data_IF_203979277288
#
_entry.id   IF_203979277288
#
_cell.length_a   1.000
_cell.length_b   1.000
_cell.length_c   1.000
_cell.angle_alpha   90.00
_cell.angle_beta   90.00
_cell.angle_gamma   90.00
#
_symmetry.space_group_name_H-M   'P 1'
#
loop_
_entity.id
_entity.type
_entity.pdbx_description
1 polymer ?
#
# COMPACT_ATOMS: atom_id res chain seq x y z
N UNK A 1 13.51 -7.23 -18.59
CA UNK A 1 12.89 -8.61 -17.91
C UNK A 1 12.00 -8.03 -16.61
N UNK A 2 12.86 -7.02 -16.10
CA UNK A 2 12.20 -6.50 -14.14
C UNK A 2 11.37 -5.14 -14.54
N UNK A 3 12.03 -4.41 -15.77
CA UNK A 3 10.99 -2.56 -15.80
C UNK A 3 9.43 -3.43 -15.82
N UNK A 4 9.26 -4.51 -16.93
CA UNK A 4 8.00 -4.65 -17.14
C UNK A 4 7.12 -5.07 -15.97
N UNK A 5 7.84 -6.17 -15.16
CA UNK A 5 7.22 -6.39 -13.83
C UNK A 5 7.01 -5.36 -12.69
N UNK A 6 7.81 -3.99 -12.83
CA UNK A 6 7.76 -2.98 -11.79
C UNK A 6 6.38 -2.41 -13.19
N UNK A 7 6.38 -2.08 -14.02
CA UNK A 7 4.80 -1.37 -14.43
C UNK A 7 3.59 -2.12 -13.74
N UNK A 8 3.80 -4.03 -14.14
CA UNK A 8 2.37 -4.39 -13.71
C UNK A 8 1.44 -4.12 -12.05
N UNK A 9 3.31 -3.89 -11.49
CA UNK A 9 2.71 -4.00 -9.74
C UNK A 9 1.27 -3.01 -9.32
N UNK A 10 1.90 -1.64 -9.89
CA UNK A 10 0.78 -0.96 -9.79
C UNK A 10 -0.52 -0.39 -10.20
N UNK A 11 -0.30 -1.21 -11.38
CA UNK A 11 -1.69 -1.74 -12.23
C UNK A 11 -2.28 -2.70 -11.74
N UNK A 12 -2.18 -3.51 -11.38
CA UNK A 12 -2.43 -4.75 -10.09
C UNK A 12 -2.95 -4.27 -8.80
N UNK A 13 -2.00 -3.68 -8.44
CA UNK A 13 -2.35 -2.71 -6.79
C UNK A 13 -4.02 -2.39 -7.22
N UNK A 14 -3.58 -1.04 -8.33
CA UNK A 14 -5.25 -0.14 -8.69
C UNK A 14 -6.20 -1.04 -8.84
N UNK A 15 -5.75 -2.34 -9.34
CA UNK A 15 -7.39 -2.65 -9.72
C UNK A 15 -7.76 -4.16 -8.87
N UNK A 16 -7.49 -4.04 -7.80
CA UNK A 16 -7.05 -4.34 -6.59
C UNK A 16 -8.08 -3.83 -5.31
N UNK A 17 -7.71 -2.62 -5.76
CA UNK A 17 -8.62 -1.54 -4.90
C UNK A 17 -10.08 -0.87 -5.51
N UNK A 18 -9.96 -1.34 -6.35
CA UNK A 18 -11.71 -0.98 -7.60
C UNK A 18 -12.52 -2.45 -6.92
N UNK A 19 -11.79 -3.73 -7.00
CA UNK A 19 -12.46 -4.33 -6.97
C UNK A 19 -12.82 -5.13 -5.02
N UNK A 20 -12.04 -4.28 -3.80
CA UNK A 20 -11.96 -4.13 -2.76
C UNK A 20 -13.38 -3.39 -2.52
N UNK A 21 -13.05 -2.20 -3.03
CA UNK A 21 -14.60 -1.25 -3.21
C UNK A 21 -15.73 -1.30 -3.74
N UNK A 22 -15.93 -2.45 -4.80
CA UNK A 22 -16.70 -2.72 -5.03
C UNK A 22 -17.35 -3.84 -4.00
N UNK A 23 -16.53 -5.03 -3.29
CA UNK A 23 -17.43 -5.87 -2.50
C UNK A 23 -17.48 -5.40 -1.39
N UNK A 24 -16.62 -4.13 -0.70
CA UNK A 24 -16.92 -3.48 0.68
C UNK A 24 -18.46 -2.82 0.39
N UNK A 25 -19.15 -2.24 -0.54
CA UNK A 25 -20.21 -1.83 -0.48
C UNK A 25 -20.93 -2.45 -1.01
N UNK A 26 -20.69 -3.35 -1.56
CA UNK A 26 -21.89 -4.40 -1.98
C UNK A 26 -22.20 -5.48 -0.18
N UNK A 27 -21.21 -5.92 0.47
CA UNK A 27 -21.01 -6.68 1.57
C UNK A 27 -20.65 -5.27 3.11
N UNK A 28 -20.85 -4.45 3.19
CA UNK A 28 -20.16 -3.44 4.20
C UNK A 28 -19.95 -4.10 5.86
N UNK A 29 -20.76 -5.16 6.27
CA UNK A 29 -20.67 -5.93 7.50
C UNK A 29 -19.52 -6.93 7.46
N UNK A 30 -19.22 -7.50 5.96
CA UNK A 30 -18.24 -8.50 5.69
C UNK A 30 -16.15 -7.53 5.64
N UNK A 31 -16.21 -6.35 5.74
CA UNK A 31 -15.33 -5.33 5.81
C UNK A 31 -14.25 -5.92 6.68
N UNK A 32 -14.10 -6.34 7.54
CA UNK A 32 -13.23 -6.67 8.92
C UNK A 32 -12.93 -7.89 8.02
N UNK A 33 -13.46 -8.98 7.73
CA UNK A 33 -13.55 -10.31 7.75
C UNK A 33 -12.47 -10.65 5.71
N UNK A 34 -12.29 -9.26 5.16
CA UNK A 34 -11.87 -8.68 3.68
C UNK A 34 -10.73 -8.48 4.40
N UNK A 35 -10.27 -7.41 5.53
CA UNK A 35 -9.53 -7.06 5.97
C UNK A 35 -8.37 -8.14 6.61
N UNK A 36 -9.02 -9.24 7.18
CA UNK A 36 -8.53 -10.35 8.01
C UNK A 36 -7.78 -11.02 7.04
N UNK A 37 -8.40 -11.72 5.68
CA UNK A 37 -8.05 -12.37 4.88
C UNK A 37 -6.61 -11.75 3.71
N UNK A 38 -7.13 -10.31 3.52
CA UNK A 38 -5.61 -9.87 3.06
C UNK A 38 -4.79 -9.77 3.92
N UNK A 39 -4.65 -9.80 5.23
CA UNK A 39 -3.38 -9.88 6.28
C UNK A 39 -3.14 -11.14 5.93
N UNK A 40 -3.86 -12.46 6.34
CA UNK A 40 -3.63 -13.90 5.80
C UNK A 40 -2.60 -14.19 5.02
N UNK A 41 -2.89 -13.74 3.94
CA UNK A 41 -2.43 -13.57 2.53
C UNK A 41 -1.36 -13.19 2.40
N UNK A 42 -1.09 -11.86 2.84
CA UNK A 42 0.32 -10.88 2.69
C UNK A 42 0.95 -11.99 3.37
N UNK A 43 0.67 -12.85 4.29
CA UNK A 43 1.62 -12.83 5.61
C UNK A 43 2.10 -14.48 5.33
N UNK A 44 0.86 -15.43 4.20
CA UNK A 44 1.15 -17.03 3.59
C UNK A 44 2.21 -16.11 2.46
N UNK A 45 2.05 -15.01 1.36
CA UNK A 45 2.98 -15.02 0.40
C UNK A 45 4.13 -14.60 0.87
N UNK A 46 4.37 -13.82 2.13
CA UNK A 46 5.85 -13.64 2.89
C UNK A 46 6.95 -14.54 3.27
N UNK A 47 5.95 -15.94 3.67
CA UNK A 47 6.54 -17.67 4.52
C UNK A 47 6.73 -17.72 3.23
N UNK A 48 6.15 -18.08 1.60
CA UNK A 48 6.04 -18.40 0.58
C UNK A 48 7.55 -17.41 -0.10
N UNK A 49 7.96 -16.48 -0.36
CA UNK A 49 9.55 -15.81 -0.27
C UNK A 49 9.85 -15.94 0.40
N UNK A 50 10.38 -16.24 1.56
CA UNK A 50 11.59 -16.66 2.03
C UNK A 50 11.41 -17.77 2.02
N UNK A 51 10.98 -19.09 2.09
CA UNK A 51 10.87 -20.26 1.28
C UNK A 51 11.89 -19.86 0.17
N UNK A 52 11.42 -19.62 -0.79
CA UNK A 52 12.04 -19.32 -2.15
C UNK A 52 13.39 -18.88 -2.10
N UNK A 53 13.49 -17.75 -1.29
CA UNK A 53 14.76 -17.08 -1.05
C UNK A 53 16.30 -18.20 -0.82
N UNK A 54 15.23 -18.97 0.35
CA UNK A 54 16.37 -20.45 0.81
C UNK A 54 16.91 -21.14 -0.36
N UNK A 55 15.52 -21.34 -0.82
CA UNK A 55 16.09 -22.40 -2.40
C UNK A 55 16.82 -22.11 -3.33
N UNK A 56 16.49 -20.46 -3.46
CA UNK A 56 17.51 -19.99 -4.95
C UNK A 56 18.38 -19.41 -5.23
N UNK A 57 18.56 -18.57 -3.50
CA UNK A 57 19.35 -17.69 -3.46
C UNK A 57 20.65 -17.98 -2.48
N UNK A 58 20.55 -19.10 -1.57
CA UNK A 58 21.24 -19.80 -0.85
C UNK A 58 20.84 -18.74 0.56
N UNK A 59 20.06 -18.06 0.66
CA UNK A 59 20.37 -17.50 1.97
C UNK A 59 20.74 -17.81 3.41
N UNK A 60 21.58 -17.25 4.04
CA UNK A 60 21.86 -17.79 4.82
C UNK A 60 21.35 -18.13 6.21
N UNK A 61 21.17 -18.93 7.31
CA UNK A 61 19.94 -19.93 7.93
C UNK A 61 19.97 -18.58 8.85
N UNK A 62 18.63 -18.37 9.02
CA UNK A 62 18.26 -17.24 10.13
C UNK A 62 18.75 -17.61 11.86
N UNK A 63 20.28 -16.55 11.87
CA UNK A 63 20.23 -16.86 13.39
C UNK A 63 19.06 -17.08 14.22
N UNK A 64 18.78 -17.97 15.34
CA UNK A 64 17.66 -17.74 16.59
C UNK A 64 18.35 -16.90 17.28
N UNK A 65 19.55 -16.14 17.59
CA UNK A 65 19.67 -15.24 18.27
C UNK A 65 19.51 -13.75 17.43
N UNK A 66 19.31 -13.92 16.39
CA UNK A 66 18.72 -12.12 15.98
C UNK A 66 17.26 -12.39 15.84
N UNK A 67 16.77 -13.62 15.66
CA UNK A 67 14.45 -13.29 16.06
C UNK A 67 14.70 -13.34 17.55
N UNK A 68 15.85 -13.28 18.17
CA UNK A 68 15.60 -13.02 19.78
C UNK A 68 16.28 -11.90 20.21
N UNK A 69 16.11 -10.72 19.45
CA UNK A 69 16.81 -9.70 19.14
C UNK A 69 15.44 -8.46 20.18
N UNK A 70 15.34 -8.17 20.96
CA UNK A 70 14.37 -6.94 21.22
C UNK A 70 13.62 -6.31 20.09
N UNK A 71 15.03 -5.55 19.31
CA UNK A 71 14.63 -4.75 18.31
C UNK A 71 14.45 -5.31 17.12
N UNK A 72 14.63 -6.22 16.32
CA UNK A 72 14.12 -7.46 15.92
C UNK A 72 12.60 -7.41 15.66
N UNK A 73 12.21 -8.34 16.92
CA UNK A 73 10.85 -8.35 17.53
C UNK A 73 10.47 -6.82 17.36
N UNK A 74 10.63 -6.31 18.13
CA UNK A 74 9.94 -4.74 18.22
C UNK A 74 9.52 -4.23 16.64
N UNK A 75 10.89 -4.35 15.87
CA UNK A 75 10.59 -3.97 13.98
C UNK A 75 9.75 -4.91 13.62
N UNK A 76 9.99 -6.36 13.67
CA UNK A 76 8.83 -7.11 13.07
C UNK A 76 7.21 -6.81 13.53
N UNK A 77 7.02 -6.49 14.87
CA UNK A 77 5.26 -5.76 15.60
C UNK A 77 5.14 -4.71 14.34
N UNK A 78 6.05 -3.95 15.13
CA UNK A 78 5.75 -2.49 14.54
C UNK A 78 5.47 -2.81 12.86
N UNK A 79 6.14 -3.54 12.16
CA UNK A 79 5.90 -3.23 10.57
C UNK A 79 4.40 -3.94 10.41
N UNK A 80 4.70 -5.55 10.71
CA UNK A 80 3.38 -6.54 10.81
C UNK A 80 2.07 -5.69 11.62
N UNK A 81 1.87 -5.33 12.56
CA UNK A 81 0.87 -5.04 12.84
C UNK A 81 0.25 -3.39 12.80
N UNK A 82 1.02 -2.48 12.70
CA UNK A 82 1.50 -1.03 12.92
C UNK A 82 0.78 -0.91 11.73
N UNK A 83 1.97 -1.20 10.64
CA UNK A 83 2.56 -1.16 9.55
C UNK A 83 1.26 -1.75 8.35
N UNK A 84 1.46 -3.15 8.70
CA UNK A 84 0.17 -3.52 7.84
C UNK A 84 -1.13 -4.36 8.25
N UNK A 85 -1.20 -4.15 9.17
CA UNK A 85 -2.40 -4.80 9.81
C UNK A 85 -3.54 -3.76 10.04
N UNK A 86 -3.16 -2.59 10.35
CA UNK A 86 -3.43 -1.34 10.99
C UNK A 86 -3.74 -0.60 9.47
N UNK A 87 -3.15 -0.50 8.64
CA UNK A 87 -2.99 0.49 7.71
C UNK A 87 -4.03 -0.28 6.59
N UNK A 88 -4.37 -1.81 6.53
CA UNK A 88 -5.16 -2.61 5.66
C UNK A 88 -6.57 -2.28 6.19
N UNK A 89 -6.66 -2.40 7.25
CA UNK A 89 -8.32 -1.71 8.14
C UNK A 89 -8.42 -0.60 7.84
N UNK A 90 -7.50 0.50 7.88
CA UNK A 90 -7.96 1.72 8.04
C UNK A 90 -8.45 2.04 6.51
N UNK A 91 -7.39 1.20 5.19
CA UNK A 91 -8.20 1.33 3.66
C UNK A 91 -9.18 0.95 3.75
N UNK A 92 -9.71 -0.84 4.19
CA UNK A 92 -10.74 -1.06 4.06
C UNK A 92 -11.79 -0.39 4.66
N UNK A 93 -11.92 0.49 6.06
CA UNK A 93 -12.87 1.24 6.38
C UNK A 93 -13.17 2.68 5.57
N UNK A 94 -11.74 3.21 5.01
CA UNK A 94 -12.16 4.41 4.18
C UNK A 94 -12.61 4.21 2.88
N UNK A 95 -12.56 3.21 2.13
CA UNK A 95 -13.34 2.39 1.18
C UNK A 95 -14.66 2.44 1.58
N UNK A 96 -15.08 2.54 2.51
CA UNK A 96 -17.25 2.51 2.88
C UNK A 96 -17.37 3.70 2.43
N UNK A 97 -16.75 4.32 2.49
CA UNK A 97 -17.12 6.37 2.71
C UNK A 97 -16.43 7.18 0.95
N UNK A 98 -15.42 6.77 0.64
CA UNK A 98 -14.60 7.40 -0.20
C UNK A 98 -14.34 6.01 -1.33
N UNK A 99 -14.91 6.79 -2.69
CA UNK A 99 -14.42 6.20 -3.91
C UNK A 99 -13.03 5.57 -4.06
N UNK A 100 -13.01 4.22 -5.03
CA UNK A 100 -11.31 3.96 -5.26
C UNK A 100 -10.31 5.66 -5.82
N UNK A 101 -11.17 6.13 -7.01
CA UNK A 101 -10.27 6.66 -7.68
C UNK A 101 -9.90 7.97 -6.84
N UNK A 102 -10.97 8.43 -5.92
CA UNK A 102 -10.34 9.54 -4.98
C UNK A 102 -9.24 9.14 -3.84
N UNK A 103 -8.87 7.70 -3.52
CA UNK A 103 -8.84 7.10 -2.79
C UNK A 103 -6.90 6.95 -2.98
N UNK A 104 -7.38 6.23 -4.62
CA UNK A 104 -5.88 6.72 -5.29
C UNK A 104 -5.06 7.52 -5.46
N UNK A 105 -5.55 8.77 -5.36
CA UNK A 105 -5.22 10.08 -5.13
C UNK A 105 -4.28 10.66 -4.72
N UNK A 106 -4.69 9.78 -3.56
CA UNK A 106 -4.38 10.21 -1.33
C UNK A 106 -3.13 8.83 -1.72
N UNK A 107 -3.35 7.77 -2.39
CA UNK A 107 -2.20 7.05 -2.17
C UNK A 107 -1.19 7.10 -3.42
N UNK A 108 -1.51 7.98 -4.48
CA UNK A 108 -0.71 8.51 -5.16
C UNK A 108 0.31 9.81 -4.70
N UNK A 109 -0.10 10.51 -3.51
CA UNK A 109 0.62 11.30 -2.83
C UNK A 109 1.37 10.92 -1.60
N UNK A 110 1.33 9.39 -1.37
CA UNK A 110 1.98 8.83 0.01
C UNK A 110 3.42 9.07 -0.91
N UNK A 111 4.73 9.09 -1.53
CA UNK A 111 5.51 9.16 -1.84
C UNK A 111 6.28 10.49 -1.25
N UNK A 112 5.38 11.57 -1.15
CA UNK A 112 5.71 12.89 -0.98
C UNK A 112 5.63 12.79 0.15
N UNK A 113 4.89 12.14 1.27
CA UNK A 113 5.00 12.25 2.81
C UNK A 113 6.22 11.32 3.25
N UNK A 114 6.41 9.98 2.25
CA UNK A 114 7.62 9.27 2.76
C UNK A 114 8.93 10.34 2.53
N UNK A 115 8.69 10.85 1.41
CA UNK A 115 10.16 11.78 1.55
C UNK A 115 10.35 13.11 2.30
N UNK A 116 9.12 13.45 2.88
CA UNK A 116 9.15 14.97 3.41
C UNK A 116 9.23 14.36 5.04
N UNK A 117 8.70 12.64 5.86
CA UNK A 117 9.26 12.49 6.81
C UNK A 117 11.01 11.60 6.92
N UNK A 118 11.43 11.11 5.68
CA UNK A 118 12.80 10.90 5.59
C UNK A 118 13.68 12.23 5.89
N UNK A 119 13.37 13.72 5.16
CA UNK A 119 13.69 14.64 5.57
C UNK A 119 13.83 15.22 7.15
N UNK A 120 13.03 15.02 7.54
CA UNK A 120 12.57 15.46 8.97
C UNK A 120 13.19 14.46 9.86
N UNK A 121 12.86 13.10 9.37
CA UNK A 121 13.15 12.35 10.78
C UNK A 121 14.57 11.53 10.50
N UNK A 122 15.13 10.98 9.43
CA UNK A 122 16.25 11.23 9.09
C UNK A 122 17.68 11.83 8.41
N UNK A 123 16.98 12.91 9.06
CA UNK A 123 17.69 14.57 8.30
C UNK A 123 18.58 14.05 6.87
N UNK A 124 17.57 13.48 6.04
CA UNK A 124 18.06 13.25 4.55
C UNK A 124 18.10 14.53 3.77
N UNK A 125 19.55 14.89 3.21
CA UNK A 125 18.88 15.96 2.28
C UNK A 125 18.26 15.37 0.79
N UNK A 126 16.88 16.46 1.03
CA UNK A 126 16.37 16.39 -0.65
C UNK A 126 16.96 16.71 -1.71
N UNK A 127 17.69 16.24 -2.53
CA UNK A 127 17.82 16.76 -3.77
C UNK A 127 16.99 17.80 -4.67
N UNK A 128 18.12 17.93 -5.84
CA UNK A 128 16.89 18.96 -6.76
C UNK A 128 15.60 18.22 -8.02
N UNK A 129 16.68 16.77 -7.51
CA UNK A 129 15.45 15.67 -8.59
C UNK A 129 14.72 15.30 -7.56
N UNK A 130 14.39 15.36 -6.24
CA UNK A 130 13.41 14.60 -5.21
C UNK A 130 12.25 15.68 -5.38
N UNK A 131 12.72 17.05 -5.22
CA UNK A 131 11.59 18.64 -4.93
C UNK A 131 10.74 18.42 -6.66
N UNK A 132 11.64 17.98 -7.90
CA UNK A 132 11.34 18.26 -9.09
C UNK A 132 9.84 16.69 -9.14
N UNK A 133 10.52 15.67 -8.55
CA UNK A 133 9.40 14.56 -8.56
C UNK A 133 8.40 14.66 -8.09
N UNK A 134 8.49 15.33 -6.55
CA UNK A 134 7.54 16.09 -6.02
C UNK A 134 6.33 17.15 -6.63
N UNK A 135 7.00 17.95 -7.21
CA UNK A 135 6.04 18.77 -8.02
C UNK A 135 5.24 18.13 -9.24
N UNK A 136 5.79 16.93 -9.50
CA UNK A 136 5.20 16.36 -10.80
C UNK A 136 4.30 15.40 -10.18
N UNK A 137 4.09 14.45 -8.94
CA UNK A 137 3.23 13.66 -8.37
C UNK A 137 2.10 15.09 -7.92
N UNK A 138 2.38 16.21 -7.15
CA UNK A 138 1.63 17.45 -6.74
C UNK A 138 0.48 17.26 -8.14
N UNK A 139 0.98 18.05 -9.34
CA UNK A 139 0.67 17.91 -10.70
C UNK A 139 -0.48 17.09 -11.25
N UNK A 140 0.02 15.38 -10.73
CA UNK A 140 -1.20 14.56 -11.07
C UNK A 140 -1.80 14.35 -10.27
N UNK A 141 -1.85 14.35 -9.19
CA UNK A 141 -3.40 14.70 -8.22
C UNK A 141 -4.24 15.94 -8.63
N UNK A 142 -3.37 17.02 -8.70
CA UNK A 142 -4.65 18.13 -9.10
C UNK A 142 -5.51 17.89 -10.52
N UNK A 143 -4.50 17.28 -11.54
CA UNK A 143 -5.39 16.87 -12.29
C UNK A 143 -6.33 15.67 -12.13
N UNK A 144 -6.20 15.10 -11.22
CA UNK A 144 -6.97 13.63 -11.04
C UNK A 144 -8.51 14.42 -10.78
N UNK A 145 -7.87 15.19 -9.36
CA UNK A 145 -9.37 15.98 -8.80
C UNK A 145 -10.02 16.67 -9.66
N UNK A 146 -9.25 17.57 -10.30
CA UNK A 146 -10.17 18.41 -11.54
C UNK A 146 -11.00 17.76 -12.45
N UNK A 147 -10.77 16.49 -12.78
CA UNK A 147 -11.63 15.54 -13.66
C UNK A 147 -13.03 15.28 -12.99
N UNK A 148 -13.86 15.64 -13.84
CA UNK A 148 -15.15 15.39 -13.09
C UNK A 148 -16.09 13.87 -13.15
N UNK A 149 -16.11 13.07 -12.06
CA UNK A 149 -16.53 11.81 -12.30
C UNK A 149 -17.60 11.87 -13.35
N UNK A 150 -17.71 11.02 -14.61
CA UNK A 150 -18.68 11.15 -15.13
C UNK A 150 -19.38 9.51 -15.03
N UNK A 151 -20.32 9.82 -13.59
CA UNK A 151 -21.03 8.39 -13.61
C UNK A 151 -22.28 8.70 -12.35
N UNK A 152 -22.39 9.86 -12.33
CA UNK A 152 -24.30 10.40 -12.26
C UNK A 152 -24.98 10.47 -13.32
N UNK A 153 -25.60 9.32 -14.28
CA UNK A 153 -26.29 9.60 -15.39
C UNK A 153 -26.96 8.15 -14.94
N UNK A 154 -28.11 8.35 -14.44
CA UNK A 154 -29.47 7.04 -13.90
C UNK A 154 -30.04 7.36 -13.03
N UNK A 155 -31.04 8.68 -13.49
CA UNK A 155 -32.09 8.49 -12.19
C UNK A 155 -32.84 7.59 -12.48
N UNK A 156 -33.52 7.66 -11.36
CA UNK A 156 -35.62 7.57 -11.39
C UNK A 156 -36.24 6.62 -11.83
N UNK A 157 -36.77 5.67 -10.94
CA UNK A 157 -38.38 5.34 -11.28
C UNK A 157 -38.70 5.93 -9.84
#
# INVERSE_FOLDING_TARGET
MGDLVCLLQPLCFGMSYIRIEDRIKEFPEESNEIAAFQVHTTAVASLIWVAINYLTHNAAPIDPAEISDPYTIAALLHTGLFSTALTVYLTNTALKDVPAAESSVIVGTEPLWASIFAAILLNEQMTRVDVLGGMLILAGCFLGVSTPSSGDSGGET
#
